data_IF_617945440167
#
_entry.id   IF_617945440167
#
_cell.length_a   1.000
_cell.length_b   1.000
_cell.length_c   1.000
_cell.angle_alpha   90.00
_cell.angle_beta   90.00
_cell.angle_gamma   90.00
#
_symmetry.space_group_name_H-M   'P 1'
#
loop_
_entity.id
_entity.type
_entity.pdbx_description
1 polymer ?
#
# COMPACT_ATOMS: atom_id res chain seq x y z
N UNK A 1 -12.75 -15.07 8.50
CA UNK A 1 -13.74 -15.26 8.29
C UNK A 1 -14.22 -16.89 9.20
N UNK A 2 -13.21 -17.79 8.79
CA UNK A 2 -13.12 -19.13 9.48
C UNK A 2 -13.37 -18.81 10.97
N UNK A 3 -12.52 -18.60 11.37
CA UNK A 3 -12.22 -18.63 13.08
C UNK A 3 -13.55 -17.89 13.53
N UNK A 4 -14.07 -16.56 12.59
CA UNK A 4 -15.20 -16.32 13.10
C UNK A 4 -16.90 -17.56 13.13
N UNK A 5 -16.35 -18.17 12.47
CA UNK A 5 -17.90 -18.97 12.00
C UNK A 5 -17.34 -20.33 13.26
N UNK A 6 -16.20 -20.18 13.72
CA UNK A 6 -15.71 -21.41 14.18
C UNK A 6 -16.32 -21.22 15.99
N UNK A 7 -15.84 -19.83 16.28
CA UNK A 7 -16.56 -19.09 17.34
C UNK A 7 -17.60 -19.10 17.54
N UNK A 8 -19.03 -18.92 16.43
CA UNK A 8 -19.90 -19.01 16.65
C UNK A 8 -20.83 -20.42 16.53
N UNK A 9 -20.16 -21.64 16.15
CA UNK A 9 -20.50 -22.52 16.08
C UNK A 9 -20.38 -23.32 18.12
N UNK A 10 -19.33 -22.60 18.82
CA UNK A 10 -19.02 -23.10 19.66
C UNK A 10 -19.81 -22.57 20.30
N UNK A 11 -20.11 -21.22 20.63
CA UNK A 11 -20.78 -20.32 21.08
C UNK A 11 -22.70 -20.98 21.01
N UNK A 12 -22.89 -21.30 19.86
CA UNK A 12 -23.92 -22.26 19.71
C UNK A 12 -24.35 -23.38 20.58
N UNK A 13 -23.55 -24.02 20.18
CA UNK A 13 -23.29 -25.62 21.41
C UNK A 13 -22.91 -24.97 22.85
N UNK A 14 -22.51 -24.21 23.67
CA UNK A 14 -22.78 -23.40 25.06
C UNK A 14 -24.01 -23.49 25.17
N UNK A 15 -25.04 -22.50 24.81
CA UNK A 15 -26.34 -21.52 24.06
C UNK A 15 -26.80 -23.31 24.36
N UNK A 16 -26.86 -24.10 23.75
CA UNK A 16 -27.91 -25.21 23.22
C UNK A 16 -27.67 -26.01 24.33
N UNK A 17 -26.52 -26.26 25.45
CA UNK A 17 -26.46 -26.97 26.88
C UNK A 17 -26.93 -26.61 27.62
N UNK A 18 -27.08 -25.15 27.74
CA UNK A 18 -27.66 -24.44 28.85
C UNK A 18 -29.52 -24.15 28.51
N UNK A 19 -30.07 -23.87 27.55
CA UNK A 19 -31.39 -23.84 27.25
C UNK A 19 -32.19 -24.90 27.31
N UNK A 20 -33.25 -25.50 28.03
CA UNK A 20 -34.52 -26.57 27.89
C UNK A 20 -34.72 -25.94 26.31
N UNK A 21 -34.94 -27.09 25.92
CA UNK A 21 -35.73 -27.43 24.74
C UNK A 21 -36.94 -26.84 24.45
N UNK A 22 -37.97 -26.26 25.92
CA UNK A 22 -39.15 -26.13 25.60
C UNK A 22 -39.35 -24.59 25.32
N UNK A 23 -38.46 -23.61 25.08
CA UNK A 23 -38.82 -22.75 24.64
C UNK A 23 -37.74 -21.87 23.81
N UNK A 24 -37.80 -22.85 22.13
CA UNK A 24 -36.80 -22.22 21.27
C UNK A 24 -36.66 -20.60 21.38
N UNK A 25 -37.64 -19.62 21.22
CA UNK A 25 -37.43 -18.05 21.42
C UNK A 25 -36.58 -17.35 22.23
N UNK A 26 -36.65 -18.24 23.69
CA UNK A 26 -35.67 -17.83 24.61
C UNK A 26 -33.94 -17.61 24.48
N UNK A 27 -34.23 -18.90 23.92
CA UNK A 27 -32.83 -19.76 23.37
C UNK A 27 -32.35 -18.88 22.09
N UNK A 28 -32.67 -18.56 21.54
CA UNK A 28 -32.55 -17.75 20.11
C UNK A 28 -31.80 -15.93 20.50
N UNK A 29 -33.08 -15.32 21.72
CA UNK A 29 -32.52 -14.23 21.68
C UNK A 29 -31.03 -14.48 22.96
N UNK A 30 -31.15 -15.53 23.67
CA UNK A 30 -29.59 -15.91 24.53
C UNK A 30 -28.50 -16.01 23.73
N UNK A 31 -29.08 -16.70 22.42
CA UNK A 31 -27.54 -17.00 21.41
C UNK A 31 -27.45 -15.88 20.49
N UNK A 32 -28.24 -14.95 20.36
CA UNK A 32 -28.06 -13.71 19.29
C UNK A 32 -27.39 -12.97 20.13
N UNK A 33 -27.57 -12.83 21.73
CA UNK A 33 -27.12 -11.85 22.69
C UNK A 33 -25.58 -12.16 22.82
N UNK A 34 -25.28 -13.13 22.93
CA UNK A 34 -23.77 -13.90 23.38
C UNK A 34 -23.36 -13.60 22.14
N UNK A 35 -23.67 -14.00 20.70
CA UNK A 35 -23.32 -13.82 19.79
C UNK A 35 -22.52 -12.54 19.53
N UNK A 36 -23.72 -11.69 19.52
CA UNK A 36 -23.34 -10.17 18.99
C UNK A 36 -22.45 -9.78 20.26
N UNK A 37 -22.61 -10.08 21.22
CA UNK A 37 -21.10 -9.44 22.46
C UNK A 37 -20.24 -9.71 21.89
N UNK A 38 -20.20 -11.11 21.63
CA UNK A 38 -18.46 -11.41 21.16
C UNK A 38 -18.30 -11.30 19.73
N UNK A 39 -19.02 -10.41 19.19
CA UNK A 39 -19.12 -9.60 17.92
C UNK A 39 -18.36 -8.74 18.12
N UNK A 40 -18.67 -7.70 18.62
CA UNK A 40 -18.57 -6.33 19.60
C UNK A 40 -17.04 -6.76 19.84
N UNK A 41 -17.06 -7.24 21.04
CA UNK A 41 -15.54 -7.59 21.47
C UNK A 41 -14.28 -7.59 20.65
N UNK A 42 -14.85 -8.77 19.58
CA UNK A 42 -13.76 -8.80 18.61
C UNK A 42 -13.57 -7.68 17.46
N UNK A 43 -14.60 -7.22 17.33
CA UNK A 43 -14.45 -5.59 16.65
C UNK A 43 -13.64 -4.85 16.97
N UNK A 44 -13.42 -4.42 18.74
CA UNK A 44 -13.09 -3.59 19.56
C UNK A 44 -11.29 -4.02 19.59
N UNK A 45 -11.22 -5.62 19.26
CA UNK A 45 -9.67 -6.07 19.54
C UNK A 45 -9.59 -5.99 18.28
N UNK A 46 -10.04 -5.74 17.21
CA UNK A 46 -9.66 -6.05 15.66
C UNK A 46 -8.89 -4.29 15.05
N UNK A 47 -8.71 -3.57 16.17
CA UNK A 47 -7.82 -2.48 15.44
C UNK A 47 -7.01 -2.51 14.49
N UNK A 48 -7.08 -2.66 13.59
CA UNK A 48 -6.31 -3.04 12.14
C UNK A 48 -6.27 -4.44 11.66
N UNK A 49 -7.71 -4.98 11.71
CA UNK A 49 -8.12 -5.95 10.65
C UNK A 49 -8.69 -4.82 9.92
N UNK A 50 -8.86 -5.08 8.55
CA UNK A 50 -9.06 -4.55 7.43
C UNK A 50 -10.71 -4.66 7.52
N UNK A 51 -11.21 -3.95 6.30
CA UNK A 51 -12.37 -4.19 5.51
C UNK A 51 -12.68 -6.13 5.43
N UNK A 52 -12.34 -6.94 5.41
CA UNK A 52 -12.39 -8.46 5.73
C UNK A 52 -13.69 -8.98 6.61
N UNK A 53 -12.79 -7.87 7.83
CA UNK A 53 -13.32 -8.70 9.29
C UNK A 53 -14.88 -7.78 9.55
N UNK A 54 -14.59 -6.62 9.07
CA UNK A 54 -16.28 -5.65 8.50
C UNK A 54 -17.23 -6.40 7.95
N UNK A 55 -16.47 -7.11 6.67
CA UNK A 55 -17.39 -7.96 5.96
C UNK A 55 -17.89 -9.02 6.54
N UNK A 56 -17.69 -10.41 7.65
CA UNK A 56 -17.66 -11.09 8.26
C UNK A 56 -18.42 -10.90 9.30
N UNK A 57 -18.59 -9.42 10.40
CA UNK A 57 -19.26 -9.44 11.22
C UNK A 57 -20.64 -9.03 10.30
N UNK A 58 -21.16 -8.03 9.23
CA UNK A 58 -22.22 -7.60 8.70
C UNK A 58 -22.83 -9.01 8.40
N UNK A 59 -22.18 -10.18 7.18
CA UNK A 59 -22.69 -11.27 7.23
C UNK A 59 -22.89 -12.25 8.24
N UNK A 60 -22.39 -12.16 9.19
CA UNK A 60 -22.89 -12.64 10.51
C UNK A 60 -24.30 -12.10 11.25
N UNK A 61 -24.05 -11.05 11.42
CA UNK A 61 -25.41 -10.67 11.70
C UNK A 61 -27.03 -10.74 10.63
N UNK A 62 -26.12 -10.90 9.36
CA UNK A 62 -27.45 -11.09 8.24
C UNK A 62 -27.69 -12.63 8.40
N UNK A 63 -27.33 -13.48 8.92
CA UNK A 63 -27.67 -15.31 8.78
C UNK A 63 -28.42 -14.98 9.71
N UNK A 64 -27.93 -14.31 11.78
CA UNK A 64 -28.89 -14.56 12.23
C UNK A 64 -30.23 -13.82 12.07
N UNK A 65 -29.74 -12.65 11.48
CA UNK A 65 -31.37 -11.67 11.50
C UNK A 65 -32.49 -12.91 10.25
N UNK A 66 -32.00 -13.25 9.68
CA UNK A 66 -32.55 -14.45 8.22
C UNK A 66 -32.87 -15.78 9.50
N UNK A 67 -32.23 -16.10 10.49
CA UNK A 67 -32.73 -17.42 11.14
C UNK A 67 -33.68 -16.86 11.99
N UNK A 68 -33.23 -15.47 12.76
CA UNK A 68 -34.64 -15.09 13.49
C UNK A 68 -36.01 -14.98 12.65
N UNK A 69 -35.86 -14.46 11.52
CA UNK A 69 -37.31 -14.31 10.67
C UNK A 69 -37.56 -15.77 10.09
N UNK A 70 -36.89 -16.49 9.89
CA UNK A 70 -37.18 -18.19 9.46
C UNK A 70 -37.61 -18.51 10.73
N UNK A 71 -37.54 -18.77 12.20
CA UNK A 71 -38.07 -19.27 12.72
C UNK A 71 -39.55 -18.55 13.30
N UNK A 72 -39.48 -17.12 13.54
CA UNK A 72 -40.53 -16.75 13.65
C UNK A 72 -41.55 -17.17 12.60
N UNK A 73 -41.43 -16.90 11.24
CA UNK A 73 -42.50 -17.43 10.09
C UNK A 73 -42.84 -18.96 10.64
N UNK A 74 -41.96 -20.05 11.06
CA UNK A 74 -42.29 -21.39 10.79
C UNK A 74 -43.11 -21.31 11.92
N UNK A 75 -43.00 -20.74 13.50
CA UNK A 75 -43.57 -20.43 14.24
C UNK A 75 -45.32 -20.04 14.75
N UNK A 76 -45.56 -19.05 13.78
CA UNK A 76 -46.89 -18.58 14.10
C UNK A 76 -47.20 -18.75 12.09
N UNK A 77 -48.59 -19.50 12.34
CA UNK A 77 -49.20 -19.90 11.12
C UNK A 77 -49.71 -18.46 10.68
N UNK A 78 -49.40 -17.26 10.02
CA UNK A 78 -49.58 -15.89 9.51
C UNK A 78 -48.19 -15.33 9.32
N UNK A 79 -47.62 -15.20 8.33
CA UNK A 79 -46.66 -15.15 8.35
C UNK A 79 -46.79 -13.22 7.97
N UNK A 80 -46.80 -12.82 8.73
CA UNK A 80 -47.21 -11.09 9.01
C UNK A 80 -46.30 -10.31 7.81
N UNK A 81 -46.46 -10.04 6.79
CA UNK A 81 -46.38 -9.56 5.77
C UNK A 81 -45.31 -8.62 6.26
N UNK A 82 -45.77 -7.48 6.83
CA UNK A 82 -45.03 -6.45 7.30
C UNK A 82 -43.20 -6.55 7.97
N UNK A 83 -43.43 -7.84 8.55
CA UNK A 83 -42.11 -8.71 8.85
C UNK A 83 -40.87 -8.95 7.69
N UNK A 84 -41.57 -9.52 6.96
CA UNK A 84 -40.95 -10.04 5.89
C UNK A 84 -40.42 -9.03 4.80
N UNK A 85 -41.56 -7.69 4.39
CA UNK A 85 -40.64 -6.61 4.14
C UNK A 85 -39.93 -5.85 4.70
N UNK A 86 -39.37 -5.82 5.50
CA UNK A 86 -38.54 -4.89 6.57
C UNK A 86 -37.63 -5.71 6.65
N UNK A 87 -37.47 -7.20 6.75
CA UNK A 87 -36.53 -8.26 6.52
C UNK A 87 -35.73 -8.18 5.28
N UNK A 88 -36.87 -8.45 4.32
CA UNK A 88 -36.37 -7.85 2.29
C UNK A 88 -35.06 -6.47 2.42
N UNK A 89 -35.73 -4.94 3.24
CA UNK A 89 -35.61 -3.90 2.92
C UNK A 89 -34.36 -4.08 3.60
N UNK A 90 -33.77 -4.15 4.89
CA UNK A 90 -32.63 -4.11 5.55
C UNK A 90 -31.38 -5.31 4.68
N UNK A 91 -31.71 -6.70 4.63
CA UNK A 91 -31.34 -7.28 3.47
C UNK A 91 -30.60 -6.45 2.22
N UNK A 92 -31.53 -6.08 1.99
CA UNK A 92 -30.89 -5.09 0.58
C UNK A 92 -30.43 -3.62 0.67
N UNK A 93 -30.73 -2.92 1.79
CA UNK A 93 -29.67 -2.27 2.39
C UNK A 93 -28.02 -2.58 2.62
N UNK A 94 -28.27 -3.71 3.25
CA UNK A 94 -26.99 -4.29 3.90
C UNK A 94 -26.00 -4.71 2.29
N UNK A 95 -26.85 -5.32 1.45
CA UNK A 95 -26.31 -4.95 0.19
C UNK A 95 -25.23 -4.21 -0.15
N UNK A 96 -26.74 -3.51 -0.69
CA UNK A 96 -26.24 -2.44 -1.17
C UNK A 96 -24.86 -1.32 -0.48
N UNK A 97 -24.87 -1.47 0.95
CA UNK A 97 -24.12 -0.96 1.61
C UNK A 97 -22.32 -1.90 1.52
N UNK A 98 -22.76 -3.03 1.43
CA UNK A 98 -21.49 -4.27 0.68
C UNK A 98 -21.16 -3.80 -0.75
N UNK A 99 -22.11 -3.16 -1.28
CA UNK A 99 -21.54 -2.87 -2.85
C UNK A 99 -21.09 -1.51 -3.13
N UNK A 100 -21.60 -0.70 -2.04
CA UNK A 100 -20.79 0.69 -1.56
C UNK A 100 -19.21 0.50 -1.63
N UNK A 101 -19.03 0.01 -0.26
CA UNK A 101 -17.63 -0.04 0.31
C UNK A 101 -17.10 -0.95 -0.55
N UNK A 102 -17.30 -1.88 -1.01
CA UNK A 102 -16.33 -2.99 -2.09
C UNK A 102 -16.30 -2.09 -3.63
N UNK A 103 -16.86 -1.05 -4.11
CA UNK A 103 -16.27 0.07 -4.90
C UNK A 103 -14.59 0.97 -4.37
N UNK A 104 -14.04 0.13 -4.97
CA UNK A 104 -12.49 0.15 -4.87
C UNK A 104 -13.22 1.63 -5.85
N UNK A 105 -13.00 3.28 -5.29
CA UNK A 105 -13.11 4.15 -6.65
C UNK A 105 -12.33 3.93 -7.37
N UNK A 106 -12.89 4.23 -8.76
CA UNK A 106 -12.11 4.01 -9.82
C UNK A 106 -11.31 5.32 -9.69
N UNK A 107 -10.19 5.28 -9.27
CA UNK A 107 -9.29 6.63 -9.78
C UNK A 107 -9.09 6.63 -10.76
N UNK A 108 -9.75 7.22 -11.84
CA UNK A 108 -10.05 8.13 -13.01
C UNK A 108 -8.62 8.73 -12.62
N UNK A 109 -7.36 8.52 -13.37
CA UNK A 109 -6.56 9.20 -13.52
C UNK A 109 -7.08 10.34 -14.61
N UNK A 110 -7.55 11.36 -14.88
CA UNK A 110 -7.67 12.27 -15.63
C UNK A 110 -6.29 13.22 -15.38
N UNK A 111 -4.92 12.73 -16.84
CA UNK A 111 -4.42 14.02 -16.53
C UNK A 111 -4.29 15.52 -16.62
N UNK A 112 -3.84 16.31 -15.62
CA UNK A 112 -3.54 17.60 -15.67
C UNK A 112 -3.98 18.06 -17.30
N UNK A 113 -5.15 19.41 -17.29
CA UNK A 113 -5.39 19.71 -18.76
C UNK A 113 -4.45 20.51 -19.03
N UNK A 114 -3.27 20.73 -18.02
CA UNK A 114 -1.92 21.65 -19.13
C UNK A 114 -1.61 20.84 -19.88
N UNK A 115 -2.28 20.68 -20.86
CA UNK A 115 -1.11 20.33 -22.19
C UNK A 115 0.19 20.78 -22.67
N UNK A 116 1.04 21.79 -21.67
CA UNK A 116 2.25 22.13 -22.00
C UNK A 116 3.40 21.45 -20.90
N UNK A 117 2.81 20.41 -20.82
CA UNK A 117 3.94 19.94 -19.83
C UNK A 117 4.68 19.26 -20.56
N UNK A 118 5.85 19.15 -21.14
CA UNK A 118 6.89 18.53 -22.03
C UNK A 118 7.30 17.46 -21.34
N UNK A 119 7.41 16.74 -20.25
CA UNK A 119 7.67 15.53 -19.01
C UNK A 119 6.72 15.23 -18.22
N UNK A 120 6.44 14.12 -18.34
CA UNK A 120 5.59 13.51 -16.89
C UNK A 120 6.37 12.80 -16.06
N UNK A 121 6.29 13.11 -15.01
CA UNK A 121 7.34 12.25 -14.12
C UNK A 121 6.42 11.62 -12.92
N UNK A 122 6.07 10.41 -12.34
CA UNK A 122 5.57 9.69 -11.79
C UNK A 122 6.44 9.36 -10.71
N UNK A 123 6.46 9.64 -9.14
CA UNK A 123 7.04 8.87 -7.74
C UNK A 123 5.99 7.65 -6.94
N UNK A 124 6.80 6.26 -6.52
CA UNK A 124 5.31 5.48 -5.76
C UNK A 124 6.70 5.00 -4.76
N UNK A 125 5.94 4.99 -3.64
CA UNK A 125 6.50 3.84 -2.84
C UNK A 125 5.47 2.54 -3.13
N UNK A 126 6.20 1.75 -4.09
CA UNK A 126 5.88 0.18 -3.84
C UNK A 126 5.87 -0.79 -2.59
N UNK A 127 6.02 -1.11 -2.07
CA UNK A 127 6.07 -1.64 -0.08
C UNK A 127 6.66 -2.88 -0.91
N UNK A 128 7.48 -3.32 -2.18
CA UNK A 128 7.64 -4.46 -2.82
C UNK A 128 8.21 -5.52 -1.53
N UNK A 129 8.98 -5.27 -0.66
CA UNK A 129 9.49 -6.21 0.39
C UNK A 129 8.37 -6.26 1.62
N UNK A 130 6.96 -5.55 1.70
CA UNK A 130 6.49 -5.98 2.79
C UNK A 130 5.28 -6.73 2.69
N UNK A 131 5.69 -7.65 3.54
CA UNK A 131 4.53 -8.47 3.52
C UNK A 131 3.45 -9.22 2.82
N UNK A 132 3.31 -10.37 2.43
CA UNK A 132 2.47 -11.31 1.50
C UNK A 132 1.21 -10.27 1.50
N UNK A 133 0.70 -9.35 2.13
CA UNK A 133 -0.72 -8.86 2.17
C UNK A 133 -0.83 -7.27 2.77
N UNK A 134 -0.61 -6.79 1.93
CA UNK A 134 -0.65 -5.13 1.93
C UNK A 134 -2.10 -5.19 1.56
N UNK A 135 -3.27 -4.75 2.46
CA UNK A 135 -4.81 -4.14 1.95
C UNK A 135 -5.32 -5.44 1.51
N UNK A 136 -4.52 -6.95 1.75
CA UNK A 136 -5.22 -8.12 1.12
C UNK A 136 -4.62 -8.45 0.23
N UNK A 137 -4.07 -7.86 -0.47
CA UNK A 137 -3.49 -8.17 -2.03
C UNK A 137 -1.59 -8.88 -1.82
N UNK A 138 -1.73 -9.69 -2.48
CA UNK A 138 -0.13 -10.19 -2.59
C UNK A 138 1.12 -9.23 -3.46
N UNK A 139 2.19 -8.49 -3.06
CA UNK A 139 3.20 -8.40 -3.58
C UNK A 139 3.13 -8.84 -5.37
N UNK A 140 2.98 -9.86 -5.61
CA UNK A 140 2.92 -10.55 -6.66
C UNK A 140 1.47 -9.23 -7.51
N UNK A 141 0.37 -9.64 -6.73
CA UNK A 141 -0.91 -8.81 -7.32
C UNK A 141 -0.58 -7.30 -7.62
N UNK A 142 -0.13 -6.74 -6.72
CA UNK A 142 0.25 -5.16 -6.67
C UNK A 142 1.07 -4.64 -7.38
N UNK A 143 2.88 -5.73 -7.95
CA UNK A 143 3.30 -5.49 -8.91
C UNK A 143 2.70 -5.43 -10.31
N UNK A 144 1.71 -6.56 -10.49
CA UNK A 144 0.85 -6.63 -11.84
C UNK A 144 -0.14 -5.27 -11.95
N UNK A 145 -0.72 -4.83 -10.98
CA UNK A 145 -1.43 -3.55 -10.84
C UNK A 145 -0.87 -2.17 -11.04
N UNK A 146 0.74 -2.34 -10.10
CA UNK A 146 1.59 -0.94 -10.42
C UNK A 146 1.41 -1.35 -11.96
N UNK A 147 2.11 -2.19 -13.09
CA UNK A 147 2.46 -2.47 -14.51
C UNK A 147 1.33 -2.06 -15.29
N UNK A 148 0.41 -2.57 -14.93
CA UNK A 148 -0.85 -2.42 -15.13
C UNK A 148 -1.39 -0.35 -15.49
N UNK A 149 -0.88 0.38 -14.73
CA UNK A 149 -1.37 1.35 -14.43
C UNK A 149 -0.54 2.12 -14.85
N UNK A 150 1.15 2.00 -14.89
CA UNK A 150 2.23 2.79 -15.61
C UNK A 150 1.67 2.61 -17.12
N UNK A 151 1.52 0.92 -17.67
CA UNK A 151 1.45 0.82 -19.29
C UNK A 151 -0.10 1.70 -19.77
N UNK A 152 -0.59 2.15 -18.57
CA UNK A 152 -1.88 3.17 -18.88
C UNK A 152 -1.87 4.64 -19.21
N UNK A 153 -1.20 5.05 -18.13
CA UNK A 153 -0.77 6.72 -18.19
C UNK A 153 0.27 6.90 -18.71
N UNK A 154 1.44 5.84 -19.05
CA UNK A 154 2.69 6.20 -19.98
C UNK A 154 3.43 7.53 -19.33
N UNK A 155 3.88 7.31 -17.94
CA UNK A 155 4.66 8.49 -17.90
C UNK A 155 6.25 8.49 -18.30
N UNK A 156 6.62 9.26 -18.21
CA UNK A 156 8.14 9.60 -19.26
C UNK A 156 8.89 8.88 -18.19
N UNK A 157 8.85 9.49 -16.69
CA UNK A 157 9.93 8.70 -16.11
C UNK A 157 9.21 8.63 -14.51
N UNK A 158 9.51 7.15 -13.79
CA UNK A 158 8.73 6.57 -12.52
C UNK A 158 9.88 6.35 -12.17
N UNK A 159 10.18 7.03 -10.77
CA UNK A 159 10.35 6.91 -9.61
C UNK A 159 10.00 6.27 -8.37
N UNK A 160 10.75 4.88 -8.09
CA UNK A 160 10.09 3.71 -7.34
C UNK A 160 11.30 3.87 -6.03
N UNK A 161 10.60 3.71 -4.63
CA UNK A 161 10.74 3.24 -3.18
C UNK A 161 10.44 1.93 -2.79
N UNK A 162 11.43 1.47 -2.42
CA UNK A 162 10.64 -0.03 -1.56
C UNK A 162 10.78 -0.74 -2.76
N UNK A 163 11.65 -0.90 -3.48
CA UNK A 163 11.47 -1.99 -4.82
C UNK A 163 12.45 -2.79 -4.50
N UNK A 164 11.88 -4.07 -5.23
CA UNK A 164 13.07 -5.38 -4.92
C UNK A 164 13.60 -5.89 -5.90
N UNK A 165 14.55 -6.53 -6.18
CA UNK A 165 14.70 -7.57 -7.05
C UNK A 165 13.48 -7.94 -8.00
N UNK A 166 13.03 -8.71 -7.38
CA UNK A 166 11.34 -9.57 -7.62
C UNK A 166 11.02 -8.51 -8.38
N UNK A 167 10.22 -7.36 -7.63
CA UNK A 167 9.52 -6.36 -8.61
C UNK A 167 10.32 -6.30 -9.65
N UNK A 168 11.47 -5.60 -9.76
CA UNK A 168 12.55 -5.11 -10.76
C UNK A 168 12.59 -6.09 -12.37
N UNK A 169 12.89 -7.60 -11.93
CA UNK A 169 13.11 -8.65 -12.91
C UNK A 169 11.40 -8.54 -13.79
N UNK A 170 10.54 -8.60 -12.36
CA UNK A 170 9.53 -8.80 -13.33
C UNK A 170 8.45 -7.76 -14.32
N UNK A 171 8.84 -6.47 -13.75
CA UNK A 171 8.47 -4.89 -14.22
C UNK A 171 9.00 -4.70 -15.80
N UNK A 172 10.50 -5.20 -15.67
CA UNK A 172 11.48 -5.78 -17.19
C UNK A 172 10.81 -6.12 -18.11
N UNK A 173 9.97 -7.12 -17.98
CA UNK A 173 9.18 -8.08 -18.60
C UNK A 173 8.11 -7.48 -18.94
N UNK A 174 7.43 -6.78 -18.31
CA UNK A 174 5.97 -6.51 -18.58
C UNK A 174 5.60 -4.93 -18.59
N UNK A 175 6.57 -4.17 -18.46
CA UNK A 175 6.86 -3.19 -18.63
C UNK A 175 7.82 -2.64 -19.87
N UNK A 176 7.74 -3.23 -20.97
CA UNK A 176 8.93 -3.29 -22.15
C UNK A 176 9.20 -1.55 -22.99
N UNK A 177 8.58 -0.58 -22.99
CA UNK A 177 8.91 0.21 -23.42
C UNK A 177 9.10 1.09 -22.26
N UNK A 178 10.12 0.49 -21.58
CA UNK A 178 10.95 1.55 -20.13
C UNK A 178 12.65 0.96 -20.22
N UNK A 179 13.43 1.62 -19.67
CA UNK A 179 14.73 1.12 -19.54
C UNK A 179 14.63 1.11 -17.80
N UNK A 180 15.42 0.78 -17.32
CA UNK A 180 15.49 0.96 -15.83
C UNK A 180 17.07 1.26 -15.20
N UNK A 181 16.97 1.85 -13.88
CA UNK A 181 18.57 1.35 -12.99
C UNK A 181 17.82 1.43 -11.69
N UNK A 182 18.44 0.55 -11.38
CA UNK A 182 18.26 0.56 -9.71
C UNK A 182 19.48 -0.11 -8.73
N UNK A 183 20.05 0.06 -7.53
CA UNK A 183 20.91 -0.62 -6.89
C UNK A 183 20.36 -0.86 -5.42
N UNK A 184 20.48 -1.79 -5.37
CA UNK A 184 20.21 -2.48 -3.59
C UNK A 184 21.23 -1.32 -2.62
N UNK A 185 20.14 -1.26 -1.43
CA UNK A 185 20.58 -0.23 -0.76
C UNK A 185 22.10 -0.91 0.27
N UNK A 186 21.42 -2.13 -0.16
CA UNK A 186 22.94 -3.04 1.25
C UNK A 186 22.53 -3.27 2.33
N UNK A 187 23.59 -4.15 3.22
CA UNK A 187 23.03 -3.88 4.83
C UNK A 187 21.82 -5.24 5.24
N UNK A 188 21.31 -6.06 3.82
CA UNK A 188 20.52 -7.01 4.67
C UNK A 188 21.01 -8.43 4.56
N UNK A 189 21.06 -9.30 4.77
CA UNK A 189 21.25 -10.84 4.81
C UNK A 189 21.00 -11.29 3.36
N UNK A 190 19.81 -11.31 3.12
CA UNK A 190 19.02 -11.87 2.04
C UNK A 190 19.11 -11.08 1.15
N UNK A 191 19.85 -11.24 0.30
CA UNK A 191 19.90 -10.17 -1.73
C UNK A 191 18.59 -9.99 -1.88
N UNK A 192 17.56 -11.07 -1.82
CA UNK A 192 16.32 -11.07 -2.99
C UNK A 192 15.32 -9.59 -1.93
N UNK A 193 15.81 -9.07 -1.42
CA UNK A 193 14.61 -8.58 0.06
C UNK A 193 15.47 -6.79 0.18
N UNK A 194 16.51 -6.92 -0.31
CA UNK A 194 17.45 -5.53 0.26
C UNK A 194 16.66 -4.36 -1.34
N UNK A 195 15.97 -3.55 -0.52
CA UNK A 195 15.40 -2.64 -1.64
C UNK A 195 16.51 -1.91 -2.08
N UNK A 196 15.93 -1.30 -3.25
CA UNK A 196 15.97 0.03 -3.99
C UNK A 196 15.70 1.28 -4.53
N UNK A 197 15.78 1.97 -4.51
CA UNK A 197 15.33 3.58 -5.31
C UNK A 197 15.27 3.18 -6.89
N UNK A 198 14.70 2.27 -7.59
CA UNK A 198 14.63 2.28 -8.91
C UNK A 198 14.01 3.22 -9.78
N UNK A 199 15.05 3.84 -11.09
CA UNK A 199 14.08 4.91 -11.81
C UNK A 199 13.79 4.23 -12.96
N UNK A 200 12.53 4.10 -13.66
CA UNK A 200 12.37 3.73 -15.01
C UNK A 200 12.60 4.86 -15.71
N UNK A 201 12.46 5.11 -17.30
CA UNK A 201 12.53 5.77 -18.33
C UNK A 201 11.81 5.34 -19.55
N UNK A 202 11.08 6.00 -20.55
CA UNK A 202 10.57 5.73 -21.57
C UNK A 202 11.78 5.58 -22.30
N UNK A 203 12.04 4.34 -22.88
CA UNK A 203 13.29 4.57 -23.88
C UNK A 203 13.10 5.02 -25.52
N UNK A 204 11.96 5.43 -25.77
CA UNK A 204 11.52 5.90 -27.04
C UNK A 204 12.20 7.58 -27.02
N UNK A 205 11.31 8.23 -26.05
CA UNK A 205 11.99 9.42 -25.97
C UNK A 205 13.26 9.89 -25.12
N UNK A 206 13.68 8.94 -24.56
CA UNK A 206 15.32 9.05 -24.05
C UNK A 206 16.62 8.37 -23.42
N UNK A 207 17.63 8.77 -23.67
CA UNK A 207 18.47 7.35 -23.52
C UNK A 207 19.86 8.04 -22.21
N UNK A 208 19.61 7.17 -21.56
CA UNK A 208 20.45 7.69 -20.31
C UNK A 208 22.19 8.37 -20.30
N UNK A 209 22.74 9.29 -20.09
CA UNK A 209 24.19 9.75 -20.35
C UNK A 209 24.74 9.45 -19.11
N UNK A 210 24.17 9.17 -17.63
CA UNK A 210 24.68 8.99 -16.73
C UNK A 210 23.82 8.25 -15.54
N UNK A 211 23.87 7.44 -14.87
CA UNK A 211 23.09 6.48 -13.96
C UNK A 211 24.22 6.54 -12.81
N UNK A 212 23.73 6.41 -11.44
CA UNK A 212 24.72 5.59 -10.68
C UNK A 212 24.05 6.14 -9.08
N UNK A 213 24.24 5.80 -8.34
CA UNK A 213 23.24 5.67 -7.08
C UNK A 213 24.44 5.81 -5.75
N UNK A 214 24.14 7.07 -4.93
CA UNK A 214 24.51 7.06 -3.78
C UNK A 214 24.41 6.74 -2.59
N UNK A 215 25.00 6.73 -1.55
CA UNK A 215 24.35 6.16 -0.19
C UNK A 215 24.33 7.81 0.81
N UNK A 216 23.16 7.48 1.49
CA UNK A 216 23.21 8.88 2.06
C UNK A 216 23.80 8.86 3.67
N UNK A 217 25.23 8.97 3.79
CA UNK A 217 26.23 9.00 4.56
C UNK A 217 27.55 9.63 4.41
N UNK A 218 28.32 9.70 5.19
CA UNK A 218 29.91 10.26 4.81
C UNK A 218 30.73 9.92 3.40
N UNK A 219 30.23 8.77 3.20
CA UNK A 219 30.88 8.44 2.17
C UNK A 219 29.92 7.88 1.18
N UNK A 220 29.17 8.87 0.33
CA UNK A 220 28.42 8.45 -0.86
C UNK A 220 28.68 7.56 -1.78
N UNK A 221 29.90 7.36 -2.46
CA UNK A 221 30.14 6.66 -3.04
C UNK A 221 30.45 4.97 -2.97
N UNK A 222 30.55 4.78 -1.70
CA UNK A 222 30.30 3.26 -1.33
C UNK A 222 28.82 2.99 -0.52
N UNK A 223 28.59 1.78 -0.30
CA UNK A 223 27.58 0.92 0.73
C UNK A 223 28.34 1.13 1.86
N UNK A 224 27.38 2.06 2.48
CA UNK A 224 27.72 2.73 4.11
C UNK A 224 26.25 3.38 4.46
N UNK A 225 25.98 3.31 5.80
CA UNK A 225 24.72 3.73 6.82
C UNK A 225 25.30 4.78 7.50
N UNK A 226 24.87 6.03 7.47
CA UNK A 226 25.32 7.12 8.18
C UNK A 226 24.63 6.81 10.04
N UNK A 227 25.95 7.61 10.90
CA UNK A 227 25.92 7.38 11.74
C UNK A 227 26.44 8.76 12.53
N UNK A 228 26.27 8.82 13.84
CA UNK A 228 25.96 10.38 14.11
C UNK A 228 25.94 9.92 15.54
N UNK A 229 26.35 11.23 16.50
CA UNK A 229 26.10 11.67 18.19
C UNK A 229 25.23 12.12 18.22
N UNK A 230 24.39 11.96 19.24
CA UNK A 230 23.15 12.50 19.52
C UNK A 230 23.84 13.67 20.87
N UNK A 231 22.59 14.85 21.26
CA UNK A 231 22.48 15.50 22.09
C UNK A 231 22.97 15.29 23.37
N UNK A 232 22.83 13.54 23.79
CA UNK A 232 23.40 12.84 25.20
C UNK A 232 24.80 12.53 24.71
N UNK A 233 25.27 12.39 24.14
CA UNK A 233 26.60 11.87 23.84
C UNK A 233 26.76 10.56 22.87
N UNK A 234 25.47 9.97 22.71
CA UNK A 234 25.31 8.63 22.48
C UNK A 234 25.93 8.54 21.14
N UNK A 235 26.58 7.27 20.57
CA UNK A 235 26.86 6.74 19.21
C UNK A 235 25.35 6.45 18.60
N UNK A 236 24.77 6.70 17.53
CA UNK A 236 23.45 6.62 16.70
C UNK A 236 23.94 6.20 15.50
N UNK A 237 23.26 5.94 14.87
CA UNK A 237 22.67 5.36 13.66
C UNK A 237 21.50 5.20 12.69
N UNK A 238 21.27 5.47 11.44
CA UNK A 238 20.20 6.00 10.73
C UNK A 238 19.46 4.35 11.06
N UNK A 239 17.84 4.27 10.59
CA UNK A 239 17.61 3.44 10.91
C UNK A 239 17.43 2.03 9.76
N UNK A 240 17.91 2.45 8.43
CA UNK A 240 18.49 1.85 7.52
C UNK A 240 19.81 2.61 6.53
N UNK A 241 20.10 1.66 5.79
CA UNK A 241 21.33 1.97 4.35
C UNK A 241 20.11 2.86 3.46
N UNK A 242 20.54 4.19 3.68
CA UNK A 242 19.65 5.02 2.13
C UNK A 242 20.04 5.23 1.48
N UNK A 243 19.55 5.32 0.42
CA UNK A 243 20.44 5.94 -1.11
C UNK A 243 19.18 6.48 -2.01
N UNK A 244 20.64 7.23 -2.47
CA UNK A 244 19.59 8.07 -4.11
C UNK A 244 20.05 7.37 -5.04
N UNK A 245 19.07 7.17 -6.26
CA UNK A 245 19.28 6.68 -7.01
C UNK A 245 19.36 7.80 -8.63
N UNK A 246 20.15 8.15 -9.17
CA UNK A 246 19.64 8.99 -10.12
C UNK A 246 20.39 8.79 -11.37
N UNK A 247 19.38 9.88 -12.63
CA UNK A 247 19.96 9.34 -13.90
C UNK A 247 19.96 10.65 -14.77
N UNK A 248 20.91 10.82 -15.56
CA UNK A 248 20.95 12.04 -16.33
C UNK A 248 20.25 11.33 -17.79
N UNK A 249 19.42 12.09 -18.49
CA UNK A 249 18.46 11.54 -19.31
C UNK A 249 18.69 12.49 -20.36
N UNK A 250 19.08 12.27 -21.80
CA UNK A 250 19.22 13.11 -23.33
C UNK A 250 17.43 12.99 -23.81
N UNK A 251 17.29 14.01 -23.83
CA UNK A 251 15.86 13.84 -24.54
C UNK A 251 16.30 14.04 -25.73
N UNK A 252 15.89 13.08 -26.28
CA UNK A 252 16.19 12.58 -27.91
C UNK A 252 15.16 13.52 -28.93
N UNK A 253 13.74 14.50 -28.50
CA UNK A 253 13.51 15.59 -29.74
C UNK A 253 14.01 16.60 -29.38
N UNK A 254 14.79 17.18 -28.55
CA UNK A 254 15.49 18.64 -28.27
C UNK A 254 16.65 18.53 -28.05
N UNK A 255 17.31 17.28 -28.04
CA UNK A 255 18.23 17.40 -27.61
C UNK A 255 19.24 17.55 -26.18
N UNK A 256 18.63 18.07 -25.27
CA UNK A 256 18.73 18.50 -23.60
C UNK A 256 18.70 17.59 -22.81
N UNK A 257 19.71 17.77 -21.61
CA UNK A 257 19.60 16.86 -20.47
C UNK A 257 18.43 16.95 -19.58
N UNK A 258 17.74 15.92 -19.02
CA UNK A 258 17.48 16.12 -17.95
C UNK A 258 17.84 15.29 -16.72
N UNK A 259 17.92 15.97 -15.51
CA UNK A 259 18.05 14.90 -14.53
C UNK A 259 17.51 14.94 -13.67
N UNK A 260 17.39 13.26 -13.29
CA UNK A 260 16.21 12.99 -11.99
C UNK A 260 16.92 12.17 -11.05
N UNK A 261 16.47 12.68 -9.97
CA UNK A 261 16.84 11.86 -8.41
C UNK A 261 15.70 11.38 -8.02
N UNK A 262 15.89 9.94 -7.66
CA UNK A 262 14.86 9.28 -6.34
C UNK A 262 15.51 8.84 -5.46
N UNK A 263 14.78 9.07 -3.99
CA UNK A 263 15.29 8.74 -2.67
C UNK A 263 14.40 8.57 -1.67
N UNK A 264 14.55 7.94 -0.53
CA UNK A 264 14.12 7.41 -0.03
C UNK A 264 14.91 7.72 1.40
N UNK A 265 13.90 8.86 1.90
CA UNK A 265 14.98 9.58 3.79
C UNK A 265 15.01 8.66 4.45
N UNK A 266 15.85 8.95 5.95
CA UNK A 266 15.12 7.99 6.86
C UNK A 266 14.03 8.51 7.96
N UNK A 267 13.63 7.00 8.26
CA UNK A 267 12.39 7.26 8.49
C UNK A 267 12.48 7.06 10.39
N UNK A 268 13.30 6.54 10.90
CA UNK A 268 13.94 6.33 12.22
C UNK A 268 14.39 7.58 13.06
N UNK A 269 15.21 8.37 12.34
CA UNK A 269 15.83 10.04 12.54
C UNK A 269 15.55 10.92 11.87
N UNK A 270 15.30 11.66 12.20
CA UNK A 270 15.21 13.67 11.85
C UNK A 270 16.65 14.10 12.11
N UNK A 271 17.53 13.49 12.19
CA UNK A 271 19.34 13.83 11.59
C UNK A 271 19.33 13.31 10.41
N UNK A 272 19.19 11.88 10.42
CA UNK A 272 19.89 11.51 9.32
C UNK A 272 19.06 11.57 7.94
N UNK A 273 17.77 11.80 8.16
CA UNK A 273 16.56 12.34 6.89
C UNK A 273 17.32 13.50 6.46
N UNK A 274 17.35 14.57 7.49
CA UNK A 274 18.38 15.98 7.09
C UNK A 274 19.59 15.72 6.56
N UNK A 275 20.69 14.82 6.92
CA UNK A 275 22.34 14.96 6.20
C UNK A 275 21.78 14.11 5.26
N UNK A 276 21.02 12.84 5.07
CA UNK A 276 20.34 12.28 3.97
C UNK A 276 19.74 13.73 2.68
N UNK A 277 19.15 14.09 2.71
CA UNK A 277 18.68 15.75 2.45
C UNK A 277 19.79 16.01 1.79
N UNK A 278 20.52 16.57 2.62
CA UNK A 278 21.62 17.52 2.34
C UNK A 278 22.63 16.75 1.28
N UNK A 279 23.03 15.60 1.48
CA UNK A 279 23.33 14.77 0.54
C UNK A 279 22.91 15.06 -0.90
N UNK A 280 21.84 14.49 -1.10
CA UNK A 280 20.64 14.46 -2.24
C UNK A 280 20.93 16.14 -2.99
N UNK A 281 20.90 17.25 -2.22
CA UNK A 281 20.92 18.08 -2.73
C UNK A 281 22.61 18.88 -3.05
N UNK A 282 23.29 18.18 -2.49
CA UNK A 282 25.23 18.40 -2.99
C UNK A 282 24.76 17.31 -4.04
N UNK A 283 24.79 16.78 -4.52
CA UNK A 283 24.57 15.82 -5.86
C UNK A 283 23.57 16.23 -6.71
N UNK A 284 23.03 16.88 -6.42
CA UNK A 284 21.97 17.58 -7.46
C UNK A 284 22.66 18.88 -7.96
N UNK A 285 23.44 19.87 -7.16
CA UNK A 285 24.38 20.82 -7.36
C UNK A 285 25.34 20.53 -8.33
N UNK A 286 25.82 19.40 -8.10
CA UNK A 286 26.98 18.43 -8.97
C UNK A 286 25.99 18.60 -10.43
N UNK A 287 25.32 17.72 -10.39
CA UNK A 287 24.67 17.24 -11.31
C UNK A 287 24.39 18.35 -12.44
N UNK A 288 23.76 19.74 -11.94
CA UNK A 288 23.40 20.49 -12.69
C UNK A 288 24.60 21.82 -12.79
N UNK A 289 25.88 21.60 -12.44
CA UNK A 289 27.14 22.02 -12.60
C UNK A 289 27.61 21.72 -14.20
N UNK A 290 27.52 19.91 -13.85
CA UNK A 290 28.43 19.44 -14.72
C UNK A 290 27.77 19.27 -16.60
N UNK A 291 26.32 18.79 -16.14
CA UNK A 291 25.38 19.00 -17.21
C UNK A 291 24.82 20.56 -17.67
N UNK A 292 25.29 21.44 -18.00
CA UNK A 292 24.67 23.10 -18.63
C UNK A 292 23.74 22.93 -19.40
N UNK A 293 23.80 21.73 -20.58
CA UNK A 293 22.70 21.83 -21.34
C UNK A 293 21.31 21.27 -20.56
N UNK A 294 20.81 21.55 -19.27
CA UNK A 294 19.78 20.65 -18.85
C UNK A 294 18.26 21.64 -19.02
N UNK A 295 17.18 20.73 -19.60
CA UNK A 295 16.22 21.59 -19.78
C UNK A 295 15.47 21.59 -18.21
N UNK A 296 14.99 20.29 -17.55
CA UNK A 296 14.64 20.58 -16.18
C UNK A 296 15.56 19.44 -15.36
N UNK A 297 15.37 19.13 -14.03
CA UNK A 297 15.63 19.17 -12.60
C UNK A 297 14.14 18.58 -12.23
N UNK A 298 14.27 17.36 -11.61
CA UNK A 298 13.60 16.86 -11.00
C UNK A 298 13.53 15.87 -10.37
N UNK A 299 13.31 16.16 -8.80
CA UNK A 299 13.96 14.86 -7.47
C UNK A 299 12.23 14.73 -6.95
N UNK A 300 12.48 13.06 -7.09
CA UNK A 300 11.41 12.01 -6.51
C UNK A 300 11.88 11.65 -5.20
N UNK A 301 10.73 10.85 -4.46
CA UNK A 301 11.20 10.17 -3.16
C UNK A 301 10.18 10.05 -2.23
N UNK A 302 10.55 9.33 -1.06
CA UNK A 302 9.68 9.47 -0.27
C UNK A 302 10.17 9.86 1.12
N UNK A 303 10.01 10.81 1.22
CA UNK A 303 10.82 12.04 2.28
C UNK A 303 10.59 11.59 3.57
N UNK A 304 9.64 10.59 4.05
CA UNK A 304 9.11 10.33 5.55
C UNK A 304 8.48 11.80 6.32
N UNK A 305 8.71 12.42 5.57
CA UNK A 305 7.58 13.54 6.26
C UNK A 305 6.30 13.71 6.62
N UNK A 306 5.61 14.61 6.83
CA UNK A 306 4.02 15.12 7.01
C UNK A 306 4.40 16.14 6.66
N UNK A 307 3.07 16.55 5.79
CA UNK A 307 3.24 18.22 5.82
C UNK A 307 2.15 18.56 6.85
N UNK A 308 2.95 19.63 7.57
CA UNK A 308 2.26 20.06 9.21
C UNK A 308 1.49 21.32 8.07
#
# INVERSE_FOLDING_TARGET
>A
AILCVVIFGIAEIICSFFTSAKSGYKRDIIAFSVNFGVTVLMSFCAVGFGARVKAGLILTLLIYFIRFILQNAVHKKGVNTYNTVVALIIVGAVIASFCFVYRSPKVTYTPPKNADCDISAVTFNVAAAFGEKLDGTSSAERCDRFASYMNSIKPDIIGTQEMNSIWLEKLKSTMPDYENYGVKRGGDSEEKNSEMNAVFWNKTKFSAVEKNTIWLSETPEKESKYTYTDKDGNHCEAGCYRICSYVVLLNKQNGKNIIFLNTHLDNASEQAADFGANVVMNKLNELKEKYNNTDCTVLTGDFNETQD
#
